data_IF_659901116728
#
_entry.id   IF_659901116728
#
_cell.length_a   1.000
_cell.length_b   1.000
_cell.length_c   1.000
_cell.angle_alpha   90.00
_cell.angle_beta   90.00
_cell.angle_gamma   90.00
#
_symmetry.space_group_name_H-M   'P 1'
#
loop_
_entity.id
_entity.type
_entity.pdbx_description
1 polymer ?
#
# COMPACT_ATOMS: atom_id res chain seq x y z
N UNK A 1 -5.62 -10.89 12.74
CA UNK A 1 -6.22 -10.24 11.97
C UNK A 1 -7.14 -9.55 11.77
N UNK A 2 -7.16 -8.02 11.06
CA UNK A 2 -7.95 -6.88 11.69
C UNK A 2 -8.78 -7.09 10.32
N UNK A 3 -10.15 -6.67 10.58
CA UNK A 3 -10.86 -6.11 9.75
C UNK A 3 -10.89 -4.98 9.56
N UNK A 4 -11.04 -4.32 8.00
CA UNK A 4 -10.85 -2.82 7.26
C UNK A 4 -12.33 -2.78 6.20
N UNK A 5 -13.18 -1.64 6.85
CA UNK A 5 -13.81 -1.86 5.46
C UNK A 5 -13.27 0.09 4.66
N UNK A 6 -13.03 -0.27 3.52
CA UNK A 6 -12.93 1.39 2.81
C UNK A 6 -13.25 1.40 1.34
N UNK A 7 -14.03 2.63 0.89
CA UNK A 7 -14.42 3.10 -0.44
C UNK A 7 -13.24 3.72 -1.00
N UNK A 8 -13.18 3.02 -1.70
CA UNK A 8 -11.91 2.83 -3.37
C UNK A 8 -12.30 2.32 -4.57
N UNK A 9 -11.91 2.93 -5.56
CA UNK A 9 -12.01 2.54 -7.17
C UNK A 9 -10.86 1.75 -7.14
N UNK A 10 -9.65 1.07 -6.91
CA UNK A 10 -8.70 0.29 -7.31
C UNK A 10 -8.32 -0.47 -5.71
N UNK A 11 -7.94 -1.94 -5.53
CA UNK A 11 -7.06 -2.41 -4.75
C UNK A 11 -5.97 -3.45 -5.29
N UNK A 12 -4.80 -2.80 -5.19
CA UNK A 12 -3.66 -4.27 -5.49
C UNK A 12 -2.85 -4.25 -4.07
N UNK A 13 -2.02 -5.52 -4.42
CA UNK A 13 -1.08 -5.77 -3.35
C UNK A 13 0.01 -6.18 -4.07
N UNK A 14 1.34 -5.16 -3.00
CA UNK A 14 2.46 -4.88 -3.98
C UNK A 14 3.31 -4.66 -2.52
N UNK A 15 4.86 -5.29 -2.43
CA UNK A 15 5.77 -5.95 -1.76
C UNK A 15 6.59 -4.08 -1.29
N UNK A 16 6.44 -4.38 -0.12
CA UNK A 16 7.21 -2.91 0.66
C UNK A 16 9.11 -3.33 0.06
N UNK A 17 9.25 -2.22 -0.90
CA UNK A 17 10.77 -2.23 -1.06
C UNK A 17 11.48 -1.51 -0.33
N UNK A 18 12.92 -1.37 -0.39
CA UNK A 18 14.10 -0.17 0.06
C UNK A 18 14.73 0.29 -0.84
N UNK A 19 14.41 1.57 -0.68
CA UNK A 19 14.48 2.59 -1.50
C UNK A 19 15.22 3.66 -0.17
N UNK A 20 16.56 4.00 -0.79
CA UNK A 20 17.43 5.20 0.65
C UNK A 20 17.19 4.69 1.61
N UNK A 21 17.07 4.94 2.48
CA UNK A 21 17.06 5.14 3.80
C UNK A 21 15.25 4.57 4.46
N UNK A 22 14.66 4.30 3.20
CA UNK A 22 13.01 4.11 3.72
C UNK A 22 12.46 3.00 2.94
N UNK A 23 11.53 3.05 3.61
CA UNK A 23 10.70 1.58 3.08
C UNK A 23 9.70 2.25 2.50
N UNK A 24 9.38 1.74 0.75
CA UNK A 24 8.50 2.92 0.03
C UNK A 24 7.51 1.44 -0.83
N UNK A 25 6.15 1.90 -1.37
CA UNK A 25 5.41 1.20 -1.81
C UNK A 25 5.36 1.43 -3.26
N UNK A 26 5.48 0.94 -4.39
CA UNK A 26 5.77 1.66 -5.72
C UNK A 26 4.07 1.16 -6.04
N UNK A 27 3.35 2.25 -6.51
CA UNK A 27 2.04 2.30 -7.08
C UNK A 27 2.35 3.00 -8.58
N UNK A 28 0.68 2.94 -9.23
CA UNK A 28 0.65 3.07 -10.72
C UNK A 28 0.99 4.71 -10.66
N UNK A 29 1.79 5.10 -11.92
CA UNK A 29 2.06 6.55 -12.21
C UNK A 29 0.89 7.49 -12.05
N UNK A 30 -0.61 6.64 -12.45
CA UNK A 30 -1.92 7.27 -12.89
C UNK A 30 -2.24 8.01 -11.03
N UNK A 31 -1.43 7.46 -10.42
CA UNK A 31 -2.34 7.62 -9.38
C UNK A 31 -1.60 9.09 -8.54
N UNK A 32 -0.93 9.57 -9.19
CA UNK A 32 -0.33 10.83 -8.85
C UNK A 32 -1.37 12.09 -8.25
N UNK A 33 -1.16 12.87 -7.48
CA UNK A 33 -1.88 13.19 -6.51
C UNK A 33 -3.19 12.47 -5.91
N UNK A 34 -3.65 11.67 -6.10
CA UNK A 34 -4.40 10.65 -5.75
C UNK A 34 -4.41 10.12 -4.17
N UNK A 35 -5.57 10.47 -3.34
CA UNK A 35 -5.14 9.95 -1.86
C UNK A 35 -4.91 8.52 -1.48
N UNK A 36 -4.23 7.74 -1.28
CA UNK A 36 -4.65 6.36 -0.92
C UNK A 36 -4.63 5.64 0.53
N UNK A 37 -4.78 4.65 0.82
CA UNK A 37 -4.82 3.52 1.86
C UNK A 37 -3.73 2.82 1.72
N UNK A 38 -2.72 2.68 2.87
CA UNK A 38 -1.83 1.22 2.91
C UNK A 38 -2.29 0.43 3.80
N UNK A 39 -2.55 -0.61 3.32
CA UNK A 39 -2.63 -1.09 4.52
C UNK A 39 -2.03 -3.16 5.03
N UNK A 40 -1.51 -2.87 5.53
CA UNK A 40 0.01 -4.14 5.78
C UNK A 40 -1.00 -5.29 6.04
N UNK A 41 -0.70 -6.65 5.30
CA UNK A 41 -1.27 -7.92 5.01
C UNK A 41 -0.89 -8.72 6.13
N UNK A 42 0.32 -8.77 6.69
CA UNK A 42 1.16 -9.97 7.26
C UNK A 42 1.99 -9.42 8.26
N UNK A 43 2.10 -9.30 9.47
CA UNK A 43 3.38 -9.63 10.27
C UNK A 43 3.71 -11.12 10.35
N UNK A 44 4.30 -11.55 9.65
CA UNK A 44 5.28 -12.84 9.88
C UNK A 44 5.97 -12.75 11.26
N UNK A 45 5.76 -13.58 11.91
CA UNK A 45 6.37 -13.42 13.34
C UNK A 45 8.23 -13.78 12.91
#
# INVERSE_FOLDING_TARGET
>A
MAEFTFQGEEAITKDVTKTGTGAHVFVPKEWLGEEVAVIRLSQDD
#
